data_IF_268683464359
#
_entry.id   IF_268683464359
#
_cell.length_a   1.000
_cell.length_b   1.000
_cell.length_c   1.000
_cell.angle_alpha   90.00
_cell.angle_beta   90.00
_cell.angle_gamma   90.00
#
_symmetry.space_group_name_H-M   'P 1'
#
loop_
_entity.id
_entity.type
_entity.pdbx_description
1 polymer ?
#
# COMPACT_ATOMS: atom_id res chain seq x y z
N UNK A 1 18.84 -22.39 -11.55
CA UNK A 1 19.18 -20.71 -11.58
C UNK A 1 17.64 -19.99 -10.83
N UNK A 2 18.50 -20.21 -9.46
CA UNK A 2 17.20 -19.72 -8.41
C UNK A 2 17.37 -18.42 -8.70
N UNK A 3 16.00 -17.50 -9.31
CA UNK A 3 16.23 -16.04 -9.35
C UNK A 3 16.01 -15.98 -7.46
N UNK A 4 16.76 -14.94 -7.77
CA UNK A 4 16.91 -14.12 -5.83
C UNK A 4 15.98 -13.15 -6.24
N UNK A 5 14.47 -12.86 -6.04
CA UNK A 5 13.77 -11.96 -6.24
C UNK A 5 14.33 -11.44 -4.84
N UNK A 6 15.00 -10.13 -5.29
CA UNK A 6 15.44 -9.49 -4.19
C UNK A 6 14.21 -8.84 -3.84
N UNK A 7 14.59 -8.81 -2.34
CA UNK A 7 13.41 -8.32 -1.34
C UNK A 7 13.04 -6.95 -1.77
N UNK A 8 11.96 -6.39 -2.39
CA UNK A 8 11.95 -5.13 -2.77
C UNK A 8 11.57 -4.54 -1.31
N UNK A 9 12.39 -3.40 -1.09
CA UNK A 9 11.72 -2.70 0.03
C UNK A 9 10.53 -2.53 0.41
N UNK A 10 10.16 -2.27 1.62
CA UNK A 10 8.95 -2.58 2.13
C UNK A 10 7.84 -1.36 1.69
N UNK A 11 9.11 0.06 1.84
CA UNK A 11 8.52 1.16 1.67
C UNK A 11 8.02 1.45 0.48
N UNK A 12 9.02 0.59 -0.68
CA UNK A 12 8.60 0.76 -2.21
C UNK A 12 7.31 0.33 -2.44
N UNK A 13 6.89 -1.37 -2.29
CA UNK A 13 5.96 -1.64 -2.02
C UNK A 13 4.59 -0.62 -1.37
N UNK A 14 4.95 -0.32 -0.24
CA UNK A 14 3.88 0.75 0.20
C UNK A 14 3.57 1.80 -0.59
N UNK A 15 4.58 2.58 -0.95
CA UNK A 15 4.62 3.95 -1.88
C UNK A 15 3.99 3.03 -3.26
N UNK A 16 4.28 2.12 -4.26
CA UNK A 16 3.50 1.48 -4.90
C UNK A 16 1.77 1.19 -4.65
N UNK A 17 1.47 0.40 -3.39
CA UNK A 17 -0.21 0.71 -3.20
C UNK A 17 -0.72 2.20 -2.87
N UNK A 18 0.32 3.00 -2.63
CA UNK A 18 -0.85 4.45 -2.53
C UNK A 18 -0.99 4.80 -3.90
N UNK A 19 0.33 4.63 -4.96
CA UNK A 19 0.45 4.86 -6.20
C UNK A 19 -1.10 4.98 -6.83
N UNK A 20 -1.38 3.56 -6.44
CA UNK A 20 -2.90 2.51 -7.33
C UNK A 20 -4.44 3.21 -6.31
N UNK A 21 -3.75 3.96 -5.16
CA UNK A 21 -5.18 4.30 -4.78
C UNK A 21 -5.64 5.56 -5.07
N UNK A 22 -4.53 6.47 -5.35
CA UNK A 22 -4.88 8.09 -6.60
C UNK A 22 -4.96 7.54 -7.61
N UNK A 23 -4.49 6.15 -8.40
CA UNK A 23 -4.94 6.37 -9.81
C UNK A 23 -6.53 5.99 -9.70
N UNK A 24 -6.77 4.92 -8.35
CA UNK A 24 -8.33 4.96 -8.72
C UNK A 24 -9.16 5.72 -7.91
N UNK A 25 -8.47 6.46 -7.34
CA UNK A 25 -9.32 7.99 -7.49
C UNK A 25 -9.99 8.86 -8.56
N UNK A 26 -8.46 9.21 -9.09
CA UNK A 26 -8.83 9.44 -10.67
C UNK A 26 -9.96 8.93 -11.87
N UNK A 27 -9.29 7.56 -11.38
CA UNK A 27 -10.59 6.78 -12.51
C UNK A 27 -12.11 7.19 -11.90
N UNK A 28 -12.20 6.94 -10.76
CA UNK A 28 -13.48 7.10 -10.27
C UNK A 28 -13.95 8.59 -10.35
N UNK A 29 -13.28 10.27 -10.51
CA UNK A 29 -13.79 10.67 -10.91
C UNK A 29 -14.19 11.16 -12.50
N UNK A 30 -13.42 10.41 -13.32
CA UNK A 30 -13.75 10.14 -14.95
C UNK A 30 -14.88 9.01 -15.41
N UNK A 31 -15.72 8.34 -14.13
CA UNK A 31 -16.67 7.95 -14.87
C UNK A 31 -17.25 7.03 -13.89
N UNK A 32 -16.77 6.81 -12.89
CA UNK A 32 -17.29 6.12 -11.99
C UNK A 32 -18.58 6.82 -11.11
N UNK A 33 -18.65 6.02 -10.05
CA UNK A 33 -19.45 6.32 -8.60
C UNK A 33 -17.86 7.22 -8.09
N UNK A 34 -17.19 8.77 -8.11
CA UNK A 34 -16.82 9.26 -7.65
C UNK A 34 -16.87 8.80 -5.67
N UNK A 35 -15.34 8.83 -5.21
CA UNK A 35 -15.30 8.80 -3.36
C UNK A 35 -15.36 9.99 -3.28
N UNK A 36 -15.61 9.92 -1.91
CA UNK A 36 -16.17 10.92 -1.06
C UNK A 36 -14.69 11.50 -0.55
N UNK A 37 -13.84 12.19 -0.06
CA UNK A 37 -12.79 12.57 0.49
C UNK A 37 -12.26 11.55 1.50
N UNK A 38 -13.08 11.70 2.25
CA UNK A 38 -12.89 10.94 3.44
C UNK A 38 -13.12 9.16 3.10
N UNK A 39 -13.62 9.03 2.04
CA UNK A 39 -13.31 7.33 1.27
C UNK A 39 -12.32 7.08 1.08
N UNK A 40 -11.55 8.19 0.22
CA UNK A 40 -9.84 8.40 -0.17
C UNK A 40 -8.86 8.11 0.96
N UNK A 41 -9.36 9.07 1.97
CA UNK A 41 -8.82 8.99 3.49
C UNK A 41 -8.26 7.62 3.76
N UNK A 42 -9.66 7.27 4.17
CA UNK A 42 -9.71 5.74 4.86
C UNK A 42 -8.74 4.68 3.88
N UNK A 43 -9.05 4.91 2.46
CA UNK A 43 -8.39 3.83 1.73
C UNK A 43 -6.88 4.11 2.11
N UNK A 44 -5.93 5.19 1.78
CA UNK A 44 -4.86 5.86 2.29
C UNK A 44 -4.66 4.87 3.97
N UNK A 45 -5.22 5.25 4.57
CA UNK A 45 -5.21 5.08 6.03
C UNK A 45 -5.36 3.47 6.17
N UNK A 46 -5.80 2.86 5.16
CA UNK A 46 -5.60 1.05 4.77
C UNK A 46 -4.52 0.65 4.47
N UNK A 47 -3.90 1.12 4.01
CA UNK A 47 -2.64 0.78 3.13
C UNK A 47 -1.76 1.16 4.34
N UNK A 48 -1.56 2.43 4.76
CA UNK A 48 -0.40 2.48 5.85
C UNK A 48 -0.88 1.75 7.07
N UNK A 49 -1.35 1.05 7.36
CA UNK A 49 -1.78 0.12 8.67
C UNK A 49 -1.67 -1.21 8.27
N UNK A 50 -1.69 -1.64 6.91
CA UNK A 50 -1.27 -3.03 6.76
C UNK A 50 0.39 -3.24 6.35
N UNK A 51 0.83 -2.03 5.99
CA UNK A 51 2.70 -2.05 5.96
C UNK A 51 3.06 -1.75 7.11
N UNK A 52 2.41 -1.26 8.15
CA UNK A 52 2.90 -1.32 9.27
C UNK A 52 2.47 -2.05 10.45
N UNK A 53 1.97 -2.83 9.91
CA UNK A 53 1.43 -3.89 10.85
C UNK A 53 3.05 -4.92 9.83
N UNK A 54 2.83 -5.11 9.12
CA UNK A 54 3.53 -5.88 7.92
C UNK A 54 5.23 -5.72 8.67
N UNK A 55 5.56 -4.33 8.55
CA UNK A 55 7.04 -4.17 9.54
C UNK A 55 7.29 -4.61 10.53
N UNK A 56 6.16 -4.39 11.72
CA UNK A 56 6.20 -5.03 13.25
C UNK A 56 6.13 -6.22 13.29
N UNK A 57 5.80 -6.80 12.42
CA UNK A 57 5.93 -9.10 12.09
C UNK A 57 7.45 -9.37 11.62
N UNK A 58 8.24 -8.20 10.82
CA UNK A 58 9.55 -8.55 10.37
C UNK A 58 9.91 -8.19 11.17
N UNK A 59 10.18 -7.13 11.94
CA UNK A 59 10.77 -7.00 13.18
C UNK A 59 11.06 -7.81 14.57
N UNK A 60 9.63 -8.33 14.80
CA UNK A 60 9.72 -9.76 15.77
C UNK A 60 10.25 -11.29 15.11
N UNK A 61 10.24 -11.08 13.90
CA UNK A 61 11.10 -11.93 13.20
C UNK A 61 12.72 -12.18 13.23
N UNK A 62 12.89 -11.14 12.70
CA UNK A 62 14.23 -10.35 13.18
C UNK A 62 14.96 -10.66 14.48
N UNK A 63 14.42 -10.68 15.04
CA UNK A 63 14.76 -10.69 16.66
C UNK A 63 14.40 -11.89 17.27
N UNK A 64 14.39 -13.12 17.07
CA UNK A 64 13.84 -14.56 17.37
C UNK A 64 14.90 -14.90 16.72
#
# INVERSE_FOLDING_TARGET
>A
MATVMESRPLADLEEESLIAVEQEWGRRAHGLKPWTTEEYLDHVVKVHARYANFRRWQEKQAAS
#
